data_IF_236078982417
#
_entry.id   IF_236078982417
#
_cell.length_a   1.000
_cell.length_b   1.000
_cell.length_c   1.000
_cell.angle_alpha   90.00
_cell.angle_beta   90.00
_cell.angle_gamma   90.00
#
_symmetry.space_group_name_H-M   'P 1'
#
loop_
_entity.id
_entity.type
_entity.pdbx_description
1 polymer ?
#
# COMPACT_ATOMS: atom_id res chain seq x y z
N UNK A 1 2.37 -7.89 28.83
CA UNK A 1 3.87 -7.84 29.77
C UNK A 1 5.14 -8.17 28.04
N UNK A 2 5.54 -7.35 28.33
CA UNK A 2 6.69 -7.51 27.40
C UNK A 2 7.70 -7.17 28.05
N UNK A 3 8.84 -7.97 27.89
CA UNK A 3 9.99 -7.71 28.55
C UNK A 3 10.94 -6.77 28.35
N UNK A 4 11.24 -5.91 29.47
CA UNK A 4 12.23 -4.92 29.31
C UNK A 4 13.23 -5.33 28.77
N UNK A 5 14.03 -5.44 27.63
CA UNK A 5 15.16 -6.12 27.49
C UNK A 5 16.23 -5.37 27.55
N UNK A 6 17.35 -5.14 28.68
CA UNK A 6 18.13 -4.34 28.94
C UNK A 6 19.37 -4.31 27.91
N UNK A 7 19.32 -3.13 27.59
CA UNK A 7 20.42 -3.30 26.52
C UNK A 7 21.86 -2.72 27.37
N UNK A 8 22.89 -3.44 27.46
CA UNK A 8 23.78 -3.50 28.01
C UNK A 8 24.85 -2.27 27.54
N UNK A 9 25.25 -1.05 27.77
CA UNK A 9 25.55 -0.12 27.26
C UNK A 9 27.49 -0.87 27.01
N UNK A 10 27.74 -0.98 25.67
CA UNK A 10 28.84 -1.59 25.52
C UNK A 10 30.09 -0.33 25.30
N UNK A 11 30.66 -0.60 26.57
CA UNK A 11 32.27 0.31 26.73
C UNK A 11 33.11 -0.11 25.63
N UNK A 12 32.84 1.23 25.10
CA UNK A 12 33.47 1.42 23.44
C UNK A 12 35.57 1.32 24.29
N UNK A 13 36.35 0.59 24.01
CA UNK A 13 37.30 0.52 24.39
C UNK A 13 38.58 2.47 23.43
N UNK A 14 39.20 3.10 24.50
CA UNK A 14 39.72 4.24 24.37
C UNK A 14 40.41 4.02 23.07
N UNK A 15 40.27 3.83 22.39
CA UNK A 15 41.12 4.13 20.93
C UNK A 15 42.71 5.15 21.70
N UNK A 16 43.76 4.42 20.98
CA UNK A 16 45.18 5.43 20.97
C UNK A 16 45.07 6.35 20.16
N UNK A 17 46.03 7.28 21.21
CA UNK A 17 45.53 8.28 20.60
C UNK A 17 46.82 8.66 19.25
N UNK A 18 46.63 8.28 17.96
CA UNK A 18 47.89 8.04 17.50
C UNK A 18 48.49 9.72 16.82
N UNK A 19 49.26 9.99 17.54
CA UNK A 19 50.13 10.81 17.16
C UNK A 19 50.23 11.78 15.43
N UNK A 20 49.81 12.66 14.98
CA UNK A 20 50.01 12.81 13.92
C UNK A 20 51.24 12.90 12.90
N UNK A 21 51.37 12.13 12.06
CA UNK A 21 53.05 12.36 11.27
C UNK A 21 53.18 13.68 11.09
N UNK A 22 54.75 13.80 11.10
CA UNK A 22 55.01 14.77 11.15
C UNK A 22 55.07 15.21 9.15
N UNK A 23 54.31 15.81 8.46
CA UNK A 23 54.52 16.01 7.31
C UNK A 23 55.59 16.78 6.97
N UNK A 24 56.51 15.97 5.69
CA UNK A 24 57.39 17.26 5.57
C UNK A 24 56.96 18.26 4.72
N UNK A 25 57.65 19.60 5.18
CA UNK A 25 57.57 20.53 4.78
C UNK A 25 57.33 20.65 3.35
N UNK A 26 56.68 20.98 2.61
CA UNK A 26 56.08 21.46 1.33
C UNK A 26 56.99 22.07 0.43
N UNK A 27 57.78 21.49 -0.31
CA UNK A 27 58.74 22.18 -0.79
C UNK A 27 57.52 23.07 -2.10
N UNK A 28 58.12 24.91 -1.98
CA UNK A 28 57.27 25.70 -2.70
C UNK A 28 57.25 25.45 -4.68
N UNK A 29 56.32 24.70 -4.57
CA UNK A 29 56.36 24.59 -6.12
C UNK A 29 56.20 25.56 -7.22
N UNK A 30 57.15 26.02 -7.70
CA UNK A 30 56.95 27.12 -8.57
C UNK A 30 56.13 26.88 -9.26
N UNK A 31 55.04 28.31 -9.51
CA UNK A 31 53.93 28.51 -10.60
C UNK A 31 53.29 27.17 -11.00
N UNK A 32 52.46 26.46 -10.19
CA UNK A 32 51.82 25.18 -10.88
C UNK A 32 50.62 26.06 -12.09
N UNK A 33 50.63 25.11 -12.88
CA UNK A 33 49.98 25.99 -14.28
C UNK A 33 48.34 25.88 -13.31
N UNK A 34 47.79 26.94 -14.61
CA UNK A 34 46.46 26.92 -13.73
C UNK A 34 45.36 25.69 -13.66
N UNK A 35 45.38 25.09 -12.76
CA UNK A 35 44.03 23.77 -12.79
C UNK A 35 43.27 24.50 -13.48
N UNK A 36 42.70 24.08 -14.70
CA UNK A 36 41.45 24.51 -15.05
C UNK A 36 40.33 23.28 -14.70
N UNK A 37 39.78 23.88 -13.75
CA UNK A 37 38.18 23.36 -13.00
C UNK A 37 37.63 21.90 -13.89
N UNK A 38 37.69 20.79 -14.00
CA UNK A 38 36.24 20.24 -14.57
C UNK A 38 35.68 20.92 -13.97
N UNK A 39 34.05 20.48 -15.20
CA UNK A 39 32.98 20.91 -15.36
C UNK A 39 32.25 20.17 -13.77
N UNK A 40 31.44 20.82 -13.34
CA UNK A 40 30.62 20.54 -11.70
C UNK A 40 30.02 19.51 -11.99
N UNK A 41 29.76 18.38 -11.64
CA UNK A 41 28.57 17.16 -12.26
C UNK A 41 27.36 17.20 -11.86
N UNK A 42 26.45 17.67 -12.89
CA UNK A 42 25.67 17.98 -12.82
C UNK A 42 24.71 16.85 -12.33
N UNK A 43 24.07 16.69 -11.12
CA UNK A 43 23.35 15.49 -11.12
C UNK A 43 21.59 15.78 -11.52
N UNK A 44 21.43 14.10 -12.75
CA UNK A 44 20.37 14.90 -13.06
C UNK A 44 19.00 14.70 -11.84
N UNK A 45 18.14 15.65 -12.61
CA UNK A 45 16.91 15.51 -11.93
C UNK A 45 16.28 14.37 -12.23
N UNK A 46 15.20 13.87 -10.56
CA UNK A 46 14.59 12.61 -10.49
C UNK A 46 13.37 12.77 -11.66
N UNK A 47 12.74 11.56 -12.65
CA UNK A 47 11.76 11.59 -12.90
C UNK A 47 10.66 11.89 -12.14
N UNK A 48 9.71 11.93 -12.90
CA UNK A 48 8.36 12.05 -11.94
C UNK A 48 7.88 10.51 -12.09
N UNK A 49 7.35 10.10 -10.58
CA UNK A 49 6.49 8.62 -10.54
C UNK A 49 5.07 9.21 -10.28
N UNK A 50 4.76 8.74 -11.66
CA UNK A 50 3.21 8.68 -11.92
C UNK A 50 2.83 6.97 -11.87
N UNK A 51 2.04 6.84 -10.73
CA UNK A 51 1.03 6.01 -10.55
C UNK A 51 -0.55 6.17 -10.41
N UNK A 52 -1.02 5.22 -10.67
CA UNK A 52 -2.83 5.19 -10.13
C UNK A 52 -2.73 5.50 -8.79
N UNK A 53 -3.74 5.44 -7.51
CA UNK A 53 -3.62 5.76 -6.31
C UNK A 53 -4.74 4.21 -5.90
N UNK A 54 -4.73 4.08 -4.97
CA UNK A 54 -4.73 2.58 -4.26
C UNK A 54 -5.92 3.28 -4.05
N UNK A 55 -7.37 2.71 -5.01
CA UNK A 55 -8.69 2.87 -4.89
C UNK A 55 -9.44 1.50 -4.11
N UNK A 56 -9.41 1.97 -3.00
CA UNK A 56 -10.41 1.29 -2.02
C UNK A 56 -12.01 0.93 -2.43
N UNK A 57 -11.90 -0.35 -2.27
CA UNK A 57 -13.47 -0.65 -2.95
C UNK A 57 -14.42 -0.17 -1.58
N UNK A 58 -15.80 0.19 -1.86
CA UNK A 58 -16.71 0.64 -0.80
C UNK A 58 -17.40 -0.36 -0.47
N UNK A 59 -18.16 0.06 0.83
CA UNK A 59 -19.16 -1.37 1.12
C UNK A 59 -20.65 -0.95 0.46
N UNK A 60 -21.06 -1.70 -0.47
CA UNK A 60 -22.11 -1.61 -0.68
C UNK A 60 -23.66 -2.08 -0.17
N UNK A 61 -24.27 -0.96 0.59
CA UNK A 61 -25.20 -1.60 1.58
C UNK A 61 -26.36 -2.41 0.74
N UNK A 62 -26.61 -1.57 -0.38
CA UNK A 62 -27.63 -1.99 -1.70
C UNK A 62 -27.48 -3.84 -1.72
N UNK A 63 -26.47 -3.96 -1.77
CA UNK A 63 -25.64 -5.43 -2.06
C UNK A 63 -26.15 -6.47 -0.81
N UNK A 64 -25.75 -5.99 0.43
CA UNK A 64 -25.98 -6.31 1.60
C UNK A 64 -27.96 -6.71 1.68
N UNK A 65 -28.83 -5.96 1.53
CA UNK A 65 -30.11 -5.96 1.56
C UNK A 65 -30.56 -6.83 0.40
N UNK A 66 -29.38 -7.06 -0.34
CA UNK A 66 -30.58 -7.71 -1.58
C UNK A 66 -30.23 -9.27 -1.15
N UNK A 67 -28.76 -9.43 -0.69
CA UNK A 67 -28.85 -10.93 -0.02
C UNK A 67 -29.97 -11.51 1.07
N UNK A 68 -29.78 -10.39 2.06
CA UNK A 68 -30.81 -10.48 3.41
C UNK A 68 -31.99 -10.42 2.59
N UNK A 69 -32.76 -10.16 1.51
CA UNK A 69 -33.90 -10.12 1.34
C UNK A 69 -33.94 -11.59 0.72
N UNK A 70 -33.17 -12.55 -0.50
CA UNK A 70 -32.81 -13.59 -0.75
C UNK A 70 -32.61 -14.28 0.20
N UNK A 71 -31.95 -14.06 0.98
CA UNK A 71 -31.71 -15.29 2.73
C UNK A 71 -33.08 -15.37 3.02
N UNK A 72 -33.82 -14.35 3.54
CA UNK A 72 -35.30 -13.99 4.63
C UNK A 72 -36.18 -14.85 3.74
N UNK A 73 -36.30 -14.66 2.02
CA UNK A 73 -37.80 -15.31 1.49
C UNK A 73 -38.19 -16.81 1.41
N UNK A 74 -37.49 -17.64 1.75
CA UNK A 74 -37.35 -18.82 2.69
C UNK A 74 -38.25 -19.25 3.46
N UNK A 75 -38.12 -18.58 4.24
CA UNK A 75 -38.22 -18.46 5.64
C UNK A 75 -39.83 -17.67 5.56
N UNK A 76 -39.94 -16.97 5.23
CA UNK A 76 -40.98 -15.69 4.77
C UNK A 76 -42.15 -16.47 4.38
N UNK A 77 -41.90 -17.51 3.15
CA UNK A 77 -42.62 -18.81 2.57
C UNK A 77 -43.38 -19.38 3.57
N UNK A 78 -42.73 -19.99 4.49
CA UNK A 78 -42.89 -21.04 5.57
C UNK A 78 -43.66 -20.40 6.33
N UNK A 79 -43.21 -18.91 7.19
CA UNK A 79 -44.23 -18.53 7.99
C UNK A 79 -45.55 -18.43 7.46
N UNK A 80 -45.49 -17.61 6.11
CA UNK A 80 -46.90 -17.48 5.37
C UNK A 80 -47.70 -18.49 5.29
N UNK A 81 -47.23 -19.49 5.23
CA UNK A 81 -48.13 -20.84 4.82
C UNK A 81 -48.47 -21.58 6.46
N UNK A 82 -47.49 -21.72 7.38
CA UNK A 82 -47.49 -21.87 9.22
C UNK A 82 -48.97 -20.57 9.35
N UNK A 83 -48.86 -19.51 8.68
CA UNK A 83 -50.35 -19.06 9.31
C UNK A 83 -51.00 -19.17 8.59
N UNK A 84 -51.23 -19.32 7.30
CA UNK A 84 -52.64 -19.84 6.32
C UNK A 84 -53.43 -21.15 7.32
N UNK A 85 -52.51 -22.15 7.35
CA UNK A 85 -52.58 -23.35 8.36
C UNK A 85 -53.48 -22.92 9.68
N UNK A 86 -53.00 -22.29 10.25
CA UNK A 86 -53.74 -21.77 11.71
C UNK A 86 -54.53 -21.25 11.57
N UNK A 87 -54.70 -20.11 10.66
CA UNK A 87 -56.00 -19.68 10.35
C UNK A 87 -57.14 -20.56 9.89
N UNK A 88 -57.56 -21.58 9.21
CA UNK A 88 -58.09 -22.65 8.81
C UNK A 88 -58.93 -23.51 10.18
N UNK A 89 -58.35 -23.46 11.11
CA UNK A 89 -58.46 -23.87 12.34
C UNK A 89 -60.19 -23.58 12.56
N UNK A 90 -60.67 -24.74 12.41
CA UNK A 90 -62.68 -23.96 12.96
C UNK A 90 -63.11 -23.92 14.66
N UNK A 91 -62.83 -22.41 14.98
CA UNK A 91 -63.29 -22.77 16.19
C UNK A 91 -64.55 -22.20 16.69
N UNK A 92 -65.25 -23.23 17.26
CA UNK A 92 -66.90 -23.33 17.64
C UNK A 92 -67.09 -22.31 18.61
N UNK A 93 -66.40 -21.51 19.39
CA UNK A 93 -66.46 -20.25 20.29
C UNK A 93 -65.50 -18.87 19.26
N UNK A 94 -66.69 -18.06 19.42
CA UNK A 94 -65.93 -16.65 18.07
C UNK A 94 -65.38 -15.97 19.03
N UNK A 95 -65.21 -16.04 20.20
CA UNK A 95 -64.15 -15.19 21.28
C UNK A 95 -62.99 -15.95 21.58
N UNK A 96 -62.86 -17.54 21.68
CA UNK A 96 -61.56 -17.84 21.29
C UNK A 96 -60.97 -17.99 20.09
N UNK A 97 -61.90 -17.35 19.02
CA UNK A 97 -61.31 -17.56 17.70
C UNK A 97 -60.44 -16.50 17.36
N UNK A 98 -60.69 -15.35 18.11
CA UNK A 98 -60.53 -13.36 18.24
C UNK A 98 -59.26 -13.99 19.00
N UNK A 99 -59.17 -14.67 20.16
CA UNK A 99 -57.97 -14.64 21.14
C UNK A 99 -56.49 -15.39 20.20
N UNK A 100 -57.27 -16.48 19.40
CA UNK A 100 -56.36 -17.56 18.85
C UNK A 100 -55.75 -16.79 17.73
N UNK A 101 -56.32 -15.86 17.36
CA UNK A 101 -56.12 -14.82 15.84
C UNK A 101 -55.01 -13.83 16.25
N UNK A 102 -54.92 -13.33 17.08
CA UNK A 102 -54.35 -12.32 17.80
C UNK A 102 -53.10 -13.05 18.13
N UNK A 103 -52.89 -13.85 19.21
CA UNK A 103 -51.71 -15.16 19.06
C UNK A 103 -51.31 -15.27 18.29
N UNK A 104 -51.52 -15.85 16.97
CA UNK A 104 -51.53 -16.61 16.08
C UNK A 104 -50.11 -15.10 15.48
N UNK A 105 -50.68 -14.05 14.66
CA UNK A 105 -50.40 -12.86 13.97
C UNK A 105 -49.06 -12.42 14.85
N UNK A 106 -49.01 -12.36 16.63
CA UNK A 106 -48.43 -12.08 17.38
C UNK A 106 -46.96 -13.08 17.52
N UNK A 107 -47.06 -14.63 16.66
CA UNK A 107 -46.27 -15.33 16.71
C UNK A 107 -45.80 -15.18 15.16
N UNK A 108 -46.57 -14.61 14.64
CA UNK A 108 -46.44 -14.89 13.16
C UNK A 108 -45.12 -13.52 13.25
N UNK A 109 -45.30 -12.36 14.19
CA UNK A 109 -44.55 -11.22 14.24
C UNK A 109 -43.17 -11.62 14.55
N UNK A 110 -43.68 -12.33 15.56
CA UNK A 110 -41.96 -12.85 16.32
C UNK A 110 -40.90 -13.37 15.06
N UNK A 111 -41.66 -14.71 14.45
CA UNK A 111 -40.80 -15.48 13.55
C UNK A 111 -40.43 -14.97 12.53
N UNK A 112 -41.04 -13.58 11.84
CA UNK A 112 -40.93 -12.81 10.92
C UNK A 112 -39.23 -12.18 11.24
N UNK A 113 -39.43 -11.82 12.43
CA UNK A 113 -38.01 -11.01 13.28
C UNK A 113 -37.18 -12.00 13.66
N UNK A 114 -37.31 -12.99 13.65
CA UNK A 114 -36.30 -14.26 14.07
C UNK A 114 -35.80 -14.13 12.41
N UNK A 115 -36.38 -14.23 11.11
CA UNK A 115 -36.07 -14.89 9.62
C UNK A 115 -35.22 -13.87 9.32
N UNK A 116 -35.91 -12.59 9.59
CA UNK A 116 -34.91 -11.09 9.00
C UNK A 116 -33.71 -11.01 10.13
N UNK A 117 -33.33 -11.25 11.20
CA UNK A 117 -32.65 -11.58 12.02
C UNK A 117 -31.17 -12.31 11.35
N UNK A 118 -31.96 -14.21 11.38
CA UNK A 118 -30.89 -14.88 10.80
C UNK A 118 -30.54 -14.49 9.38
N UNK A 119 -31.39 -14.09 8.82
CA UNK A 119 -31.10 -13.48 7.10
C UNK A 119 -30.02 -12.41 6.93
N UNK A 120 -30.00 -11.40 8.10
CA UNK A 120 -28.97 -10.72 8.18
C UNK A 120 -27.74 -10.87 8.38
N UNK A 121 -27.72 -11.92 9.61
CA UNK A 121 -26.64 -12.17 9.46
C UNK A 121 -25.87 -13.00 8.47
N UNK A 122 -26.27 -14.16 7.86
CA UNK A 122 -26.04 -14.59 6.86
C UNK A 122 -25.58 -13.76 5.52
N UNK A 123 -26.30 -12.36 5.17
CA UNK A 123 -25.98 -11.69 3.85
C UNK A 123 -24.71 -10.74 4.95
N UNK A 124 -24.40 -10.28 6.07
CA UNK A 124 -23.18 -9.75 5.99
C UNK A 124 -22.22 -10.93 5.98
N UNK A 125 -22.68 -12.33 6.36
CA UNK A 125 -21.06 -13.55 6.33
C UNK A 125 -20.80 -13.35 4.66
N UNK A 126 -21.91 -13.44 4.08
CA UNK A 126 -21.83 -13.92 2.47
C UNK A 126 -20.78 -12.49 1.84
N UNK A 127 -21.56 -10.98 2.00
CA UNK A 127 -21.11 -10.16 1.63
C UNK A 127 -19.70 -9.80 2.20
N UNK A 128 -19.06 -10.24 3.29
CA UNK A 128 -18.32 -10.13 4.04
C UNK A 128 -16.92 -11.36 3.03
N UNK A 129 -17.17 -12.28 2.43
CA UNK A 129 -16.18 -12.78 1.44
C UNK A 129 -16.62 -12.48 0.73
N UNK A 130 -17.55 -11.81 0.07
CA UNK A 130 -17.64 -11.12 -1.39
C UNK A 130 -16.17 -10.09 -1.39
N UNK A 131 -16.91 -9.17 -0.50
CA UNK A 131 -15.71 -8.06 -0.26
C UNK A 131 -14.42 -8.06 0.16
N UNK A 132 -14.00 -8.91 0.82
CA UNK A 132 -12.70 -9.13 1.01
C UNK A 132 -11.70 -9.77 0.21
N UNK A 133 -13.05 -10.77 -0.97
CA UNK A 133 -12.20 -11.15 -2.13
C UNK A 133 -11.58 -9.64 -3.41
N UNK A 134 -13.18 -8.71 -3.12
CA UNK A 134 -12.67 -7.43 -4.25
C UNK A 134 -11.59 -6.90 -3.20
N UNK A 135 -11.79 -6.71 -2.37
CA UNK A 135 -10.11 -5.88 -1.64
C UNK A 135 -8.74 -6.35 -1.59
N UNK A 136 -8.92 -7.74 -1.45
CA UNK A 136 -7.36 -8.44 -2.02
C UNK A 136 -7.19 -8.25 -3.64
N UNK A 137 -8.43 -8.37 -4.69
CA UNK A 137 -7.72 -8.19 -5.80
C UNK A 137 -7.38 -6.47 -6.36
N UNK A 138 -8.13 -5.36 -5.69
CA UNK A 138 -8.21 -4.27 -5.83
C UNK A 138 -6.57 -4.20 -5.27
N UNK A 139 -6.19 -4.67 -4.47
CA UNK A 139 -4.92 -4.23 -3.54
C UNK A 139 -3.70 -5.20 -4.59
N UNK A 140 -4.05 -6.53 -4.68
CA UNK A 140 -3.20 -7.38 -5.94
C UNK A 140 -2.94 -6.17 -7.27
N UNK A 141 -4.15 -5.85 -8.12
CA UNK A 141 -4.04 -4.52 -9.21
C UNK A 141 -3.26 -3.54 -8.79
N UNK A 142 -3.57 -3.08 -7.43
CA UNK A 142 -2.39 -1.52 -7.23
C UNK A 142 -1.28 -2.18 -7.36
N UNK A 143 -0.58 -3.14 -6.46
CA UNK A 143 0.54 -3.45 -6.03
C UNK A 143 1.46 -3.96 -7.18
N UNK A 144 0.39 -4.53 -8.29
CA UNK A 144 0.83 -4.84 -9.68
C UNK A 144 1.31 -3.63 -10.38
N UNK A 145 0.57 -2.80 -9.98
CA UNK A 145 0.63 -1.28 -11.09
C UNK A 145 1.80 -0.51 -10.74
N UNK A 146 2.07 -0.13 -9.21
CA UNK A 146 2.78 0.37 -8.48
C UNK A 146 4.35 -0.31 -8.99
N UNK A 147 4.44 -2.05 -8.71
CA UNK A 147 5.47 -2.77 -9.32
C UNK A 147 6.19 -2.73 -10.45
N UNK A 148 5.05 -1.87 -11.66
CA UNK A 148 5.60 -1.55 -12.64
C UNK A 148 6.04 -0.39 -13.31
N UNK A 149 5.05 0.29 -12.49
CA UNK A 149 5.94 2.11 -12.22
C UNK A 149 7.33 2.09 -11.76
N UNK A 150 7.53 1.64 -10.84
CA UNK A 150 8.66 1.51 -9.79
C UNK A 150 9.59 1.01 -10.90
N UNK A 151 9.41 -0.17 -11.53
CA UNK A 151 10.65 -0.32 -12.58
C UNK A 151 10.85 0.73 -13.46
N UNK A 152 9.82 0.83 -13.77
CA UNK A 152 10.11 1.87 -15.24
C UNK A 152 10.89 2.87 -14.46
N UNK A 153 10.59 3.95 -13.40
CA UNK A 153 11.40 4.62 -13.18
C UNK A 153 12.62 4.86 -12.79
N UNK A 154 13.10 3.38 -11.92
CA UNK A 154 14.27 2.84 -11.49
C UNK A 154 15.15 2.87 -13.31
N UNK A 155 14.56 2.02 -13.69
CA UNK A 155 15.63 1.70 -15.46
C UNK A 155 15.64 3.14 -15.92
N UNK A 156 14.92 4.51 -15.92
CA UNK A 156 14.36 5.59 -16.62
C UNK A 156 15.95 6.72 -15.37
N UNK A 157 15.60 6.30 -14.22
CA UNK A 157 16.47 6.83 -13.35
C UNK A 157 18.39 6.34 -13.64
N UNK A 158 18.16 4.82 -13.59
CA UNK A 158 19.75 4.68 -13.85
C UNK A 158 20.33 4.66 -15.23
N UNK A 159 19.46 5.03 -16.01
CA UNK A 159 19.96 5.09 -17.06
C UNK A 159 20.12 6.84 -17.64
N UNK A 160 19.41 7.71 -17.14
CA UNK A 160 19.85 9.50 -16.93
C UNK A 160 21.08 9.27 -15.89
N UNK A 161 21.39 8.72 -14.84
CA UNK A 161 22.45 8.40 -14.16
C UNK A 161 23.36 8.25 -14.73
N UNK A 162 23.78 7.25 -15.50
CA UNK A 162 24.79 6.38 -16.24
C UNK A 162 25.30 7.62 -17.13
N UNK A 163 24.44 8.07 -17.69
CA UNK A 163 24.53 9.07 -19.16
C UNK A 163 25.31 10.18 -18.28
N UNK A 164 24.81 10.80 -17.42
CA UNK A 164 25.25 11.90 -16.51
C UNK A 164 26.76 11.40 -15.91
N UNK A 165 27.01 10.37 -15.69
CA UNK A 165 28.35 9.63 -15.02
C UNK A 165 29.15 9.49 -16.44
N UNK A 166 28.82 9.33 -17.64
CA UNK A 166 29.63 8.59 -18.47
C UNK A 166 30.17 10.35 -19.37
N UNK A 167 28.98 11.41 -19.06
CA UNK A 167 29.27 12.45 -19.29
C UNK A 167 30.39 13.65 -19.11
N UNK A 168 30.42 13.45 -17.55
CA UNK A 168 30.95 13.97 -16.80
C UNK A 168 32.40 13.01 -16.85
N UNK A 169 32.36 11.57 -16.65
CA UNK A 169 34.22 11.17 -17.14
C UNK A 169 34.56 11.58 -18.32
N UNK A 170 33.92 11.97 -19.47
CA UNK A 170 34.34 12.13 -21.04
C UNK A 170 35.23 13.46 -20.36
N UNK A 171 34.53 14.44 -20.01
CA UNK A 171 35.08 16.16 -19.63
C UNK A 171 36.28 16.01 -19.03
N UNK A 172 36.02 15.19 -18.02
CA UNK A 172 37.78 15.01 -17.10
C UNK A 172 38.97 14.85 -17.93
N UNK A 173 38.20 13.72 -19.19
CA UNK A 173 39.33 13.08 -19.75
C UNK A 173 40.01 14.03 -20.56
N UNK A 174 39.37 14.48 -21.38
CA UNK A 174 39.07 16.16 -22.09
C UNK A 174 40.07 16.92 -21.35
N UNK A 175 39.53 17.48 -20.11
CA UNK A 175 40.38 18.32 -19.50
C UNK A 175 42.17 18.13 -18.87
N UNK A 176 41.73 16.36 -18.92
CA UNK A 176 43.53 16.07 -18.48
C UNK A 176 43.99 16.01 -19.69
N UNK A 177 43.56 15.73 -21.03
CA UNK A 177 44.44 15.86 -22.23
C UNK A 177 45.02 17.25 -23.08
N UNK A 178 43.80 17.95 -22.57
CA UNK A 178 44.01 19.45 -23.07
C UNK A 178 45.39 19.81 -21.85
N UNK A 179 45.44 19.13 -20.66
CA UNK A 179 46.69 19.55 -19.44
C UNK A 179 47.59 19.43 -19.91
N UNK A 180 47.93 17.94 -20.62
CA UNK A 180 49.34 17.09 -20.78
C UNK A 180 49.31 17.48 -22.17
N UNK A 181 48.72 18.20 -23.29
CA UNK A 181 48.80 18.98 -24.04
C UNK A 181 49.84 20.18 -24.02
N UNK A 182 49.08 20.96 -23.14
CA UNK A 182 49.99 21.96 -22.61
C UNK A 182 51.06 22.31 -22.15
N UNK A 183 51.20 21.22 -21.04
CA UNK A 183 52.31 20.71 -20.43
C UNK A 183 53.75 20.47 -21.67
N UNK A 184 53.38 19.37 -22.58
CA UNK A 184 53.95 19.12 -23.71
C UNK A 184 54.49 20.39 -24.59
N UNK A 185 53.74 21.11 -24.67
CA UNK A 185 54.29 22.60 -25.34
C UNK A 185 55.01 23.77 -24.09
N UNK A 186 54.54 23.63 -23.10
CA UNK A 186 55.33 24.89 -22.35
C UNK A 186 56.78 24.31 -22.06
N UNK A 187 57.02 23.12 -22.02
CA UNK A 187 58.43 22.43 -21.72
C UNK A 187 59.52 22.66 -22.47
N UNK A 188 59.28 23.08 -23.64
CA UNK A 188 60.52 23.57 -24.96
C UNK A 188 60.52 25.09 -24.99
N UNK A 189 60.12 25.89 -23.97
CA UNK A 189 60.54 27.22 -23.29
C UNK A 189 61.55 27.56 -22.68
#
# INVERSE_FOLDING_TARGET
MIPDEVIEDEVIPDQPIFDPPEFPEFVDPGERPEYVEPGEFVSPTYPEFEYDPYAAPTRDPARVEELRTKAAGPGVRRSIQALKRAMMQEYRNPNLARLAMRDILAGHGEALSGIYGGAAQTAEMQYGTEFAAQREQARTEFEAAYGAASKEYDVEWTAKYQKALRDWQGDVEAAKRDYEWELMQGGWM
#
